data_IF_699873292819
#
_entry.id   IF_699873292819
#
_cell.length_a   1.000
_cell.length_b   1.000
_cell.length_c   1.000
_cell.angle_alpha   90.00
_cell.angle_beta   90.00
_cell.angle_gamma   90.00
#
_symmetry.space_group_name_H-M   'P 1'
#
loop_
_entity.id
_entity.type
_entity.pdbx_description
1 polymer ?
#
# COMPACT_ATOMS: atom_id res chain seq x y z
N UNK A 1 13.94 15.82 -35.69
CA UNK A 1 15.09 14.79 -34.50
C UNK A 1 14.05 14.27 -33.05
N UNK A 2 13.36 13.61 -33.22
CA UNK A 2 12.41 13.25 -31.92
C UNK A 2 13.15 13.09 -30.90
N UNK A 3 12.92 13.87 -29.85
CA UNK A 3 13.89 14.42 -28.30
C UNK A 3 13.03 12.67 -27.59
N UNK A 4 14.26 11.64 -27.75
CA UNK A 4 14.49 10.78 -26.77
C UNK A 4 13.89 10.96 -25.83
N UNK A 5 12.66 10.78 -25.03
CA UNK A 5 12.10 10.78 -24.13
C UNK A 5 13.37 10.53 -22.59
N UNK A 6 14.18 10.95 -21.95
CA UNK A 6 15.05 10.53 -21.07
C UNK A 6 14.22 9.99 -19.95
N UNK A 7 14.06 9.25 -19.45
CA UNK A 7 13.20 8.22 -17.66
C UNK A 7 14.21 9.39 -17.22
N UNK A 8 12.99 10.30 -16.57
CA UNK A 8 13.76 10.66 -15.14
C UNK A 8 13.71 9.61 -13.72
N UNK A 9 14.83 9.47 -13.51
CA UNK A 9 15.46 8.90 -11.94
C UNK A 9 15.47 9.80 -10.73
N UNK A 10 15.07 9.56 -9.64
CA UNK A 10 15.28 10.44 -8.98
C UNK A 10 15.72 9.43 -7.35
N UNK A 11 17.08 9.82 -7.02
CA UNK A 11 17.68 9.27 -6.20
C UNK A 11 17.57 9.86 -4.94
N UNK A 12 16.83 9.59 -3.99
CA UNK A 12 16.27 9.94 -2.58
C UNK A 12 17.23 9.74 -1.38
N UNK A 13 17.92 10.59 -0.84
CA UNK A 13 18.25 10.42 0.21
C UNK A 13 17.64 10.85 1.85
N UNK A 14 17.82 10.41 2.89
CA UNK A 14 17.25 11.51 4.17
C UNK A 14 19.16 11.73 4.67
N UNK A 15 20.20 11.38 4.45
CA UNK A 15 21.48 11.92 4.63
C UNK A 15 22.13 11.43 3.58
N UNK A 16 23.67 12.94 3.27
CA UNK A 16 24.00 12.79 2.19
C UNK A 16 25.06 11.22 2.27
N UNK A 17 25.10 10.65 0.89
CA UNK A 17 26.14 9.52 0.20
C UNK A 17 26.59 9.43 -0.55
N UNK A 18 28.39 9.47 -0.42
CA UNK A 18 28.97 9.01 -1.44
C UNK A 18 28.64 8.24 -2.23
N UNK A 19 27.68 7.34 -2.04
CA UNK A 19 27.38 6.01 -3.03
C UNK A 19 26.42 6.65 -3.66
N UNK A 20 25.50 7.56 -3.76
CA UNK A 20 24.72 8.19 -4.26
C UNK A 20 24.86 8.71 -5.44
N UNK A 21 26.55 9.23 -5.84
CA UNK A 21 27.19 10.03 -6.17
C UNK A 21 27.76 8.84 -7.36
N UNK A 22 27.87 7.94 -6.86
CA UNK A 22 28.50 6.69 -8.13
C UNK A 22 27.71 5.86 -8.52
N UNK A 23 26.26 6.11 -7.91
CA UNK A 23 24.54 5.81 -8.27
C UNK A 23 24.23 6.48 -9.72
N UNK A 24 24.60 7.58 -8.81
CA UNK A 24 24.10 9.00 -10.05
C UNK A 24 25.05 8.78 -11.48
N UNK A 25 26.43 8.96 -11.37
CA UNK A 25 27.00 8.85 -12.28
C UNK A 25 26.38 7.43 -13.63
N UNK A 26 26.72 6.37 -13.04
CA UNK A 26 26.50 5.23 -13.46
C UNK A 26 25.00 5.54 -14.16
N UNK A 27 24.32 5.56 -13.50
CA UNK A 27 22.94 5.58 -14.41
C UNK A 27 22.96 6.89 -15.30
N UNK A 28 23.48 8.05 -15.07
CA UNK A 28 23.58 9.05 -16.44
C UNK A 28 24.14 8.94 -17.30
N UNK A 29 25.38 7.58 -17.34
CA UNK A 29 25.93 6.72 -18.16
C UNK A 29 25.32 5.71 -19.12
N UNK A 30 23.96 5.07 -18.50
CA UNK A 30 23.29 4.56 -19.46
C UNK A 30 22.11 5.62 -19.81
N UNK A 31 22.79 6.63 -19.91
CA UNK A 31 21.33 7.67 -20.33
C UNK A 31 19.97 8.17 -19.79
N UNK A 32 20.05 7.65 -18.38
CA UNK A 32 19.39 8.57 -18.01
C UNK A 32 19.12 9.81 -16.96
N UNK A 33 18.38 10.43 -17.04
CA UNK A 33 18.33 11.62 -16.34
C UNK A 33 18.49 11.58 -15.03
N UNK A 34 19.25 11.59 -14.27
CA UNK A 34 19.45 11.42 -12.70
C UNK A 34 19.50 13.00 -11.81
N UNK A 35 18.61 12.71 -10.83
CA UNK A 35 18.56 14.05 -9.73
C UNK A 35 18.45 13.65 -8.20
N UNK A 36 19.74 13.92 -7.69
CA UNK A 36 19.14 13.38 -6.26
C UNK A 36 19.02 14.25 -5.45
N UNK A 37 18.17 13.65 -4.22
CA UNK A 37 17.33 14.93 -3.03
C UNK A 37 17.53 14.36 -2.20
N UNK A 38 18.07 15.17 -1.55
CA UNK A 38 18.58 14.60 0.05
C UNK A 38 17.49 15.25 0.92
N UNK A 39 16.65 14.82 1.72
CA UNK A 39 15.92 14.94 2.99
C UNK A 39 14.81 16.07 2.69
N UNK A 40 14.19 16.63 1.62
CA UNK A 40 13.08 17.33 0.93
C UNK A 40 12.24 16.81 0.22
N UNK A 41 10.56 16.77 0.83
CA UNK A 41 9.36 15.87 0.30
C UNK A 41 9.04 17.10 -0.48
N UNK A 42 9.28 18.32 -0.25
CA UNK A 42 8.63 19.38 -1.18
C UNK A 42 9.12 19.10 -2.87
N UNK A 43 10.43 18.80 -3.15
CA UNK A 43 10.94 18.80 -4.38
C UNK A 43 10.28 17.36 -5.12
N UNK A 44 9.73 16.38 -4.00
CA UNK A 44 9.21 14.95 -4.45
C UNK A 44 8.46 15.08 -5.12
N UNK A 45 7.36 16.23 -4.14
CA UNK A 45 5.75 16.68 -4.58
C UNK A 45 5.85 17.72 -5.84
N UNK A 46 7.35 18.08 -6.27
CA UNK A 46 7.21 18.91 -7.51
C UNK A 46 7.30 17.76 -8.66
N UNK A 47 8.19 16.43 -8.54
CA UNK A 47 8.47 15.43 -9.39
C UNK A 47 7.41 14.67 -9.59
N UNK A 48 6.46 14.82 -9.05
CA UNK A 48 5.21 13.81 -9.06
C UNK A 48 4.41 13.40 -10.31
N UNK A 49 4.04 14.70 -11.11
CA UNK A 49 3.81 14.95 -12.45
C UNK A 49 4.56 13.97 -13.43
N UNK A 50 5.69 13.73 -13.43
CA UNK A 50 6.45 13.45 -14.65
C UNK A 50 6.81 12.14 -14.44
N UNK A 51 5.98 11.11 -13.57
CA UNK A 51 6.15 9.95 -13.06
C UNK A 51 7.57 9.13 -12.91
N UNK A 52 8.26 9.71 -12.35
CA UNK A 52 9.78 9.11 -12.50
C UNK A 52 9.90 8.18 -11.61
N UNK A 53 10.83 7.44 -12.18
CA UNK A 53 11.42 5.98 -11.16
C UNK A 53 12.36 6.78 -9.72
N UNK A 54 11.79 6.48 -8.91
CA UNK A 54 12.26 6.64 -7.27
C UNK A 54 13.01 5.18 -7.05
N UNK A 55 14.08 5.89 -6.10
CA UNK A 55 15.13 5.03 -5.43
C UNK A 55 15.48 5.31 -4.43
N UNK A 56 14.98 4.92 -3.00
CA UNK A 56 15.47 5.69 -1.78
C UNK A 56 16.59 4.89 -1.22
N UNK A 57 17.51 5.06 -0.82
CA UNK A 57 18.41 5.06 -0.36
C UNK A 57 18.44 4.87 1.51
N UNK A 58 18.55 4.44 1.85
CA UNK A 58 18.20 3.86 3.22
C UNK A 58 19.54 3.92 3.99
N UNK A 59 19.77 4.60 4.98
CA UNK A 59 21.07 4.27 5.90
C UNK A 59 20.81 3.62 7.19
N UNK A 60 21.80 3.59 7.87
CA UNK A 60 22.02 1.77 9.12
C UNK A 60 21.54 3.00 9.92
N UNK A 61 21.39 3.93 10.46
CA UNK A 61 20.61 4.33 12.00
C UNK A 61 19.58 5.01 11.61
N UNK A 62 18.46 4.08 10.76
CA UNK A 62 17.30 5.10 10.57
C UNK A 62 16.06 3.88 10.96
N UNK A 63 15.86 2.87 10.88
CA UNK A 63 14.98 1.92 11.78
C UNK A 63 14.02 2.11 12.81
N UNK A 64 14.95 2.54 13.75
CA UNK A 64 14.13 3.09 15.03
C UNK A 64 14.11 4.56 14.96
N UNK A 65 13.98 5.43 14.06
CA UNK A 65 14.04 6.76 14.22
C UNK A 65 12.58 6.91 13.73
N UNK A 66 11.36 7.61 14.70
CA UNK A 66 10.19 7.57 14.60
C UNK A 66 10.16 8.63 13.45
N UNK A 67 10.77 9.81 13.22
CA UNK A 67 10.72 10.72 12.41
C UNK A 67 11.14 10.63 11.01
N UNK A 68 12.00 9.86 11.13
CA UNK A 68 12.45 9.03 9.72
C UNK A 68 11.09 8.12 9.03
N UNK A 69 10.70 7.15 9.93
CA UNK A 69 9.38 6.05 9.47
C UNK A 69 8.24 7.73 8.96
N UNK A 70 7.88 8.47 9.89
CA UNK A 70 6.82 9.41 9.62
C UNK A 70 7.50 10.12 8.28
N UNK A 71 8.81 10.32 7.96
CA UNK A 71 9.12 10.88 6.14
C UNK A 71 8.69 9.74 6.01
N UNK A 72 9.35 8.78 5.47
CA UNK A 72 9.14 7.77 4.71
C UNK A 72 8.20 7.46 3.82
N UNK A 73 6.67 7.36 5.06
CA UNK A 73 5.49 7.06 4.68
C UNK A 73 4.83 8.52 3.89
N UNK A 74 5.09 9.54 4.60
CA UNK A 74 4.44 10.10 3.28
C UNK A 74 5.28 10.41 2.33
N UNK A 75 6.62 10.63 2.03
CA UNK A 75 7.26 10.16 1.01
C UNK A 75 6.52 9.26 0.02
N UNK A 76 6.62 7.77 0.70
CA UNK A 76 5.55 6.83 -0.20
C UNK A 76 4.24 7.10 -0.58
N UNK A 77 3.48 7.77 0.21
CA UNK A 77 2.23 7.89 -0.25
C UNK A 77 1.89 8.59 -0.86
N UNK A 78 3.01 9.87 -1.26
CA UNK A 78 2.95 10.69 -2.88
C UNK A 78 3.74 10.06 -4.04
N UNK A 79 4.39 9.07 -3.80
CA UNK A 79 4.87 8.20 -5.05
C UNK A 79 3.89 7.46 -4.94
N UNK A 80 3.25 6.51 -4.72
CA UNK A 80 2.12 5.75 -4.51
C UNK A 80 0.65 6.93 -5.29
N UNK A 81 0.36 8.02 -5.03
CA UNK A 81 -0.30 8.49 -5.35
C UNK A 81 0.49 9.11 -6.90
N UNK A 82 1.19 9.24 -6.90
CA UNK A 82 1.59 9.95 -8.74
C UNK A 82 1.76 8.76 -9.30
N UNK A 83 1.51 7.02 -8.88
CA UNK A 83 1.90 6.14 -10.17
C UNK A 83 3.50 5.87 -10.21
N UNK A 84 4.00 6.53 -9.51
CA UNK A 84 5.48 5.99 -9.91
C UNK A 84 5.58 4.78 -9.49
N UNK A 85 6.77 4.37 -10.45
CA UNK A 85 7.63 3.43 -9.86
C UNK A 85 8.62 3.75 -8.82
N UNK A 86 8.82 2.97 -7.40
CA UNK A 86 9.87 3.02 -6.30
C UNK A 86 10.74 1.95 -6.25
N UNK A 87 11.73 1.86 -5.90
CA UNK A 87 13.08 0.52 -5.18
C UNK A 87 13.29 1.33 -4.00
N UNK A 88 13.60 0.39 -3.20
CA UNK A 88 14.33 0.46 -1.89
C UNK A 88 15.62 0.06 -1.90
N UNK A 89 16.82 0.65 -0.92
CA UNK A 89 17.76 0.04 -1.13
C UNK A 89 18.77 0.22 0.68
N UNK A 90 18.54 -1.02 1.03
CA UNK A 90 19.04 -0.78 2.52
C UNK A 90 19.10 -2.18 2.96
N UNK A 91 19.54 -2.19 4.48
CA UNK A 91 20.43 -3.67 4.74
C UNK A 91 19.16 -4.54 4.81
N UNK A 92 19.66 -5.32 4.16
CA UNK A 92 18.78 -6.53 4.55
C UNK A 92 18.19 -7.18 6.07
N UNK A 93 18.82 -6.72 7.09
CA UNK A 93 18.20 -6.71 8.32
C UNK A 93 16.87 -5.84 8.28
N UNK A 94 16.97 -4.60 7.93
CA UNK A 94 15.74 -3.81 7.94
C UNK A 94 14.96 -4.15 7.10
N UNK A 95 14.55 -4.79 5.99
CA UNK A 95 14.06 -4.85 5.11
C UNK A 95 12.19 -5.30 5.65
N UNK A 96 12.37 -6.46 6.69
CA UNK A 96 11.16 -6.72 7.42
C UNK A 96 11.04 -6.32 8.34
N UNK A 97 11.83 -5.48 8.98
CA UNK A 97 10.93 -4.47 10.66
C UNK A 97 10.62 -3.45 9.78
N UNK A 98 10.81 -3.02 8.72
CA UNK A 98 10.45 -1.72 8.00
C UNK A 98 9.02 -2.21 7.39
N UNK A 99 9.22 -3.65 6.78
CA UNK A 99 7.75 -3.86 5.72
C UNK A 99 6.52 -3.90 7.24
N UNK A 100 7.32 -4.39 8.68
CA UNK A 100 6.38 -4.67 9.58
C UNK A 100 5.74 -3.16 10.40
N UNK A 101 6.61 -2.33 9.86
CA UNK A 101 6.29 -0.10 10.31
C UNK A 101 5.38 -0.04 9.20
N UNK A 102 6.05 0.10 7.50
CA UNK A 102 5.21 0.29 6.70
C UNK A 102 4.59 -0.63 5.39
N UNK A 103 4.04 -1.35 6.05
CA UNK A 103 3.61 -2.76 4.67
C UNK A 103 3.38 -2.12 3.68
N UNK A 104 2.85 -0.72 3.19
CA UNK A 104 2.86 -0.51 1.49
C UNK A 104 3.99 -0.65 0.99
N UNK A 105 5.51 -0.59 1.71
CA UNK A 105 6.46 -0.80 0.89
C UNK A 105 7.02 -2.26 1.13
N UNK A 106 5.81 -3.41 0.93
CA UNK A 106 5.86 -4.58 0.76
C UNK A 106 6.45 -5.12 -0.93
N UNK A 107 5.57 -4.42 -1.81
CA UNK A 107 5.42 -4.79 -3.32
C UNK A 107 6.38 -4.33 -3.66
N UNK A 108 7.74 -3.31 -2.92
CA UNK A 108 8.45 -2.42 -3.61
C UNK A 108 9.98 -3.31 -3.94
N UNK A 109 10.62 -3.14 -4.77
CA UNK A 109 11.69 -3.83 -5.42
C UNK A 109 12.37 -3.15 -4.20
N UNK A 110 13.40 -4.54 -3.46
CA UNK A 110 14.60 -4.19 -2.19
C UNK A 110 15.71 -4.58 -3.09
N UNK A 111 16.89 -3.33 -2.66
CA UNK A 111 18.00 -3.97 -2.94
C UNK A 111 19.40 -4.23 -1.40
N UNK A 112 19.71 -5.39 -1.58
CA UNK A 112 20.40 -5.11 -0.42
C UNK A 112 21.29 -4.78 -0.34
N UNK A 113 22.17 -3.96 0.48
CA UNK A 113 23.92 -3.61 0.81
C UNK A 113 24.83 -4.50 1.10
N UNK A 114 25.99 -4.04 0.37
CA UNK A 114 26.65 -3.44 -0.37
C UNK A 114 26.04 -3.95 -2.14
N UNK A 115 25.87 -2.44 -2.48
CA UNK A 115 25.39 -2.34 -4.26
C UNK A 115 26.25 -2.86 -4.92
N UNK A 116 26.48 -3.96 -5.70
CA UNK A 116 27.33 -3.92 -7.25
C UNK A 116 26.89 -2.93 -8.41
N UNK A 117 27.59 -1.86 -8.32
CA UNK A 117 26.82 -0.81 -9.17
C UNK A 117 26.55 -1.21 -10.62
N UNK A 118 27.45 -2.29 -10.86
CA UNK A 118 27.42 -2.77 -12.57
C UNK A 118 26.11 -3.50 -12.51
N UNK A 119 25.42 -4.06 -11.78
CA UNK A 119 23.83 -5.09 -11.97
C UNK A 119 22.92 -4.03 -10.99
N UNK A 120 23.64 -2.76 -10.70
CA UNK A 120 22.25 -1.39 -10.58
C UNK A 120 21.29 -1.05 -11.91
N UNK A 121 22.32 -0.57 -12.60
CA UNK A 121 22.16 0.24 -13.71
C UNK A 121 21.30 -1.17 -14.96
N UNK A 122 21.14 -2.28 -14.86
CA UNK A 122 20.68 -3.23 -15.55
C UNK A 122 19.39 -3.23 -14.62
N UNK A 123 19.43 -3.78 -13.49
CA UNK A 123 18.07 -3.62 -12.65
C UNK A 123 16.96 -2.54 -12.63
N UNK A 124 17.57 -1.12 -12.62
CA UNK A 124 16.86 0.32 -12.75
C UNK A 124 16.14 -0.03 -14.35
N UNK A 125 16.75 -0.53 -14.88
CA UNK A 125 16.69 -0.24 -16.82
C UNK A 125 15.74 -1.58 -16.63
N UNK A 126 15.86 -2.73 -16.25
CA UNK A 126 14.63 -3.94 -16.48
C UNK A 126 13.28 -3.57 -15.74
N UNK A 127 13.46 -2.74 -14.57
CA UNK A 127 11.82 -1.74 -13.82
C UNK A 127 11.97 -1.08 -14.50
N UNK A 128 12.49 0.22 -14.75
CA UNK A 128 11.76 0.92 -16.27
C UNK A 128 10.90 0.51 -16.94
N UNK A 129 11.59 -0.56 -17.83
CA UNK A 129 11.12 -1.50 -19.02
C UNK A 129 9.83 -2.32 -18.96
N UNK A 130 9.99 -2.89 -17.58
CA UNK A 130 8.81 -3.64 -17.21
C UNK A 130 7.84 -2.77 -17.28
N UNK A 131 6.73 -2.96 -17.62
CA UNK A 131 5.27 -2.26 -18.06
C UNK A 131 4.80 -1.84 -16.70
N UNK A 132 4.41 -1.19 -16.52
CA UNK A 132 3.82 -0.47 -15.29
C UNK A 132 3.88 -1.74 -14.27
N UNK A 133 4.69 -1.36 -13.18
CA UNK A 133 4.19 -2.14 -11.53
C UNK A 133 2.98 -1.84 -11.50
N UNK A 134 2.10 -3.00 -11.73
CA UNK A 134 0.81 -3.24 -11.70
C UNK A 134 0.72 -4.04 -10.84
N UNK A 135 1.32 -3.75 -9.57
CA UNK A 135 1.00 -3.96 -8.48
C UNK A 135 -0.36 -4.35 -8.27
N UNK A 136 -1.55 -5.26 -9.00
CA UNK A 136 -2.55 -5.38 -9.39
C UNK A 136 -3.04 -5.26 -7.99
N UNK A 137 -3.54 -4.18 -7.80
CA UNK A 137 -4.03 -3.60 -6.42
C UNK A 137 -5.40 -4.69 -5.77
N UNK A 138 -5.09 -5.56 -4.55
CA UNK A 138 -5.60 -6.04 -3.45
C UNK A 138 -7.29 -5.60 -4.04
N UNK A 139 -8.37 -5.93 -4.00
CA UNK A 139 -9.54 -6.04 -4.43
C UNK A 139 -10.41 -6.65 -3.12
N UNK A 140 -10.98 -4.73 -2.37
CA UNK A 140 -11.92 -5.23 -1.31
C UNK A 140 -12.85 -4.61 -1.82
N UNK A 141 -13.84 -5.40 -1.38
CA UNK A 141 -15.46 -5.49 -1.35
C UNK A 141 -15.99 -4.28 0.58
N UNK A 142 -16.28 -2.73 0.49
CA UNK A 142 -17.24 -2.47 1.31
C UNK A 142 -18.60 -2.59 1.30
N UNK A 143 -18.98 -3.41 2.05
CA UNK A 143 -20.39 -3.45 2.79
C UNK A 143 -20.61 -2.65 3.45
N UNK A 144 -21.55 -1.67 3.15
CA UNK A 144 -21.96 -0.98 4.42
C UNK A 144 -23.32 -0.49 3.94
N UNK A 145 -24.32 -0.23 4.87
CA UNK A 145 -25.87 0.64 4.28
C UNK A 145 -25.56 2.27 4.37
N UNK A 146 -24.32 2.93 5.08
CA UNK A 146 -24.45 4.32 5.12
C UNK A 146 -23.45 4.71 3.96
N UNK A 147 -23.94 5.47 3.12
CA UNK A 147 -23.49 5.37 2.10
C UNK A 147 -22.10 6.52 2.27
N UNK A 148 -22.51 7.33 2.86
CA UNK A 148 -21.24 8.39 3.66
C UNK A 148 -20.30 7.56 4.54
N UNK A 149 -20.28 6.68 5.42
CA UNK A 149 -19.53 6.12 6.04
C UNK A 149 -18.35 5.17 4.90
N UNK A 150 -19.20 4.28 3.80
CA UNK A 150 -18.97 3.18 3.01
C UNK A 150 -17.27 4.54 2.12
N UNK A 151 -18.55 5.96 1.56
CA UNK A 151 -17.49 6.97 0.88
C UNK A 151 -16.03 6.87 1.52
N UNK A 152 -16.88 7.19 3.00
CA UNK A 152 -15.24 7.82 3.86
C UNK A 152 -14.22 6.81 3.87
N UNK A 153 -14.73 5.32 3.88
CA UNK A 153 -13.65 4.60 4.14
C UNK A 153 -12.88 4.83 2.65
N UNK A 154 -13.55 4.24 1.46
CA UNK A 154 -13.28 4.09 0.22
C UNK A 154 -11.96 5.24 -0.69
N UNK A 155 -12.28 6.33 0.05
CA UNK A 155 -11.55 7.66 0.20
C UNK A 155 -9.99 7.28 1.05
N UNK A 156 -9.94 6.80 1.86
CA UNK A 156 -9.20 6.67 2.47
C UNK A 156 -7.85 5.51 2.12
N UNK A 157 -8.90 4.25 1.20
CA UNK A 157 -8.00 3.21 1.05
C UNK A 157 -7.85 2.93 -0.92
N UNK A 158 -8.88 3.79 -1.66
CA UNK A 158 -8.32 3.80 -3.10
C UNK A 158 -7.26 4.15 -3.64
N UNK A 159 -6.45 4.64 -3.06
CA UNK A 159 -5.05 5.04 -3.82
C UNK A 159 -4.33 3.44 -3.56
N UNK A 160 -4.15 2.84 -2.49
CA UNK A 160 -3.71 1.41 -2.49
C UNK A 160 -4.41 0.35 -2.65
N UNK A 161 -5.85 -0.03 -2.85
CA UNK A 161 -6.43 -0.93 -2.87
C UNK A 161 -7.32 -0.55 -4.58
N UNK A 162 -7.81 -1.67 -5.11
CA UNK A 162 -9.08 -1.40 -5.89
C UNK A 162 -10.58 -1.93 -5.06
N UNK A 163 -11.40 -0.85 -4.86
CA UNK A 163 -12.66 -0.70 -3.91
C UNK A 163 -13.68 -0.50 -4.49
N UNK A 164 -14.29 -1.50 -4.33
CA UNK A 164 -15.88 -1.68 -4.63
C UNK A 164 -17.03 -1.39 -3.19
N UNK A 165 -17.87 -0.99 -3.64
CA UNK A 165 -18.70 -0.57 -2.83
C UNK A 165 -20.52 -0.83 -3.03
N UNK A 166 -20.73 -2.21 -1.92
CA UNK A 166 -22.15 -2.48 -1.67
C UNK A 166 -23.12 -2.22 -0.62
N UNK A 167 -24.20 -1.55 -0.78
CA UNK A 167 -24.87 -0.85 0.12
C UNK A 167 -26.19 -1.59 0.61
N UNK A 168 -26.02 -2.85 0.48
CA UNK A 168 -26.71 -4.29 1.05
C UNK A 168 -25.86 -5.59 1.11
N UNK A 169 -26.55 -5.98 2.17
CA UNK A 169 -25.99 -7.34 2.32
C UNK A 169 -25.85 -8.85 0.78
N UNK A 170 -27.18 -8.68 0.40
CA UNK A 170 -27.51 -9.54 -0.43
C UNK A 170 -26.57 -8.85 -1.60
N UNK A 171 -26.83 -7.49 -2.03
CA UNK A 171 -25.79 -7.14 -3.08
C UNK A 171 -24.42 -7.55 -3.29
N UNK A 172 -23.59 -7.66 -1.60
CA UNK A 172 -22.34 -7.98 -1.66
C UNK A 172 -22.31 -9.72 -1.91
N UNK A 173 -22.99 -9.99 -1.53
CA UNK A 173 -23.04 -12.05 -1.76
C UNK A 173 -23.50 -12.17 -3.74
N UNK A 174 -24.70 -11.22 -4.47
CA UNK A 174 -24.26 -11.61 -5.52
C UNK A 174 -22.98 -10.93 -6.48
N UNK A 175 -23.07 -9.87 -6.13
CA UNK A 175 -21.46 -9.29 -6.36
C UNK A 175 -19.99 -10.15 -6.48
N UNK A 176 -19.94 -10.85 -5.35
CA UNK A 176 -18.48 -11.69 -4.79
C UNK A 176 -19.25 -13.37 -5.43
N UNK A 177 -20.02 -13.81 -5.60
CA UNK A 177 -20.70 -14.77 -6.85
C UNK A 177 -19.96 -14.51 -8.03
N UNK A 178 -19.35 -13.54 -8.55
CA UNK A 178 -19.01 -13.02 -10.18
C UNK A 178 -17.89 -12.28 -9.80
N UNK A 179 -17.10 -12.10 -8.84
CA UNK A 179 -16.18 -10.86 -9.03
C UNK A 179 -14.99 -11.99 -7.89
N UNK A 180 -13.99 -11.43 -8.26
CA UNK A 180 -13.18 -12.07 -7.61
C UNK A 180 -12.37 -11.02 -6.47
N UNK A 181 -12.65 -10.97 -5.26
CA UNK A 181 -12.30 -10.07 -4.05
C UNK A 181 -11.33 -10.28 -3.15
N UNK A 182 -10.59 -9.87 -2.58
CA UNK A 182 -9.30 -10.39 -1.85
C UNK A 182 -9.56 -10.17 -0.43
N UNK A 183 -10.72 -9.06 -0.16
CA UNK A 183 -11.22 -9.02 1.52
C UNK A 183 -12.17 -8.24 1.31
N UNK A 184 -13.35 -8.24 2.28
CA UNK A 184 -14.40 -7.92 2.32
C UNK A 184 -14.27 -7.13 4.18
N UNK A 185 -14.83 -5.64 3.62
CA UNK A 185 -14.98 -4.67 5.25
C UNK A 185 -16.82 -4.89 5.16
N UNK A 186 -17.01 -5.48 6.43
CA UNK A 186 -18.51 -5.79 6.36
C UNK A 186 -19.06 -5.12 7.33
N UNK A 187 -19.89 -3.90 7.43
CA UNK A 187 -20.55 -3.61 8.54
C UNK A 187 -21.50 -4.55 9.48
N UNK A 188 -21.22 -4.77 10.42
CA UNK A 188 -21.91 -5.64 11.73
C UNK A 188 -23.36 -4.74 11.47
N UNK A 189 -24.24 -4.11 11.70
CA UNK A 189 -25.82 -3.91 11.54
C UNK A 189 -25.48 -2.97 10.35
N UNK A 190 -26.45 -3.37 9.87
CA UNK A 190 -27.63 -3.02 8.09
C UNK A 190 -28.92 -3.41 8.44
N UNK A 191 -29.77 -2.86 7.35
CA UNK A 191 -31.06 -3.50 7.64
C UNK A 191 -31.53 -4.54 6.69
N UNK A 192 -32.62 -5.21 6.79
CA UNK A 192 -32.91 -6.80 6.36
C UNK A 192 -31.70 -7.75 6.48
N UNK A 193 -30.83 -7.66 5.77
CA UNK A 193 -30.01 -8.91 5.97
C UNK A 193 -28.74 -8.40 6.90
N UNK A 194 -28.60 -8.09 8.29
CA UNK A 194 -27.38 -7.82 9.00
C UNK A 194 -26.15 -8.17 8.67
N UNK A 195 -24.57 -8.38 9.34
CA UNK A 195 -23.99 -8.38 8.94
C UNK A 195 -23.54 -9.54 9.47
N UNK A 196 -23.54 -10.01 10.53
CA UNK A 196 -23.84 -11.45 10.99
C UNK A 196 -24.17 -12.64 10.17
N UNK A 197 -25.23 -12.21 9.33
CA UNK A 197 -26.15 -13.17 8.63
C UNK A 197 -25.47 -13.29 7.35
N UNK A 198 -24.96 -11.61 6.56
CA UNK A 198 -23.90 -11.74 5.22
C UNK A 198 -23.05 -12.74 5.91
N UNK A 199 -21.96 -12.81 6.74
CA UNK A 199 -21.00 -13.29 6.88
C UNK A 199 -20.97 -14.92 7.12
N UNK A 200 -22.33 -15.39 7.95
CA UNK A 200 -22.16 -17.11 7.96
C UNK A 200 -22.97 -17.44 6.61
N UNK A 201 -23.71 -15.88 5.57
CA UNK A 201 -23.22 -16.76 4.04
C UNK A 201 -22.19 -17.01 3.35
N UNK A 202 -21.54 -15.83 3.16
CA UNK A 202 -20.47 -16.03 2.84
C UNK A 202 -19.29 -17.42 3.67
N UNK A 203 -19.39 -17.61 4.52
CA UNK A 203 -18.52 -19.06 5.14
C UNK A 203 -19.28 -20.17 5.01
N UNK A 204 -20.51 -20.34 4.12
CA UNK A 204 -21.62 -21.33 3.82
C UNK A 204 -20.95 -21.79 2.23
N UNK A 205 -20.71 -20.96 1.64
CA UNK A 205 -20.24 -21.31 0.54
C UNK A 205 -18.81 -21.46 -0.05
N UNK A 206 -18.75 -22.31 -0.48
CA UNK A 206 -17.45 -22.87 -0.78
C UNK A 206 -16.82 -22.17 -1.51
N UNK A 207 -17.03 -21.34 -2.54
CA UNK A 207 -16.07 -20.48 -3.05
C UNK A 207 -15.91 -19.04 -2.88
N UNK A 208 -16.57 -19.10 -1.42
CA UNK A 208 -16.53 -17.48 -0.85
C UNK A 208 -15.78 -17.57 0.66
N UNK A 209 -16.21 -18.69 1.20
CA UNK A 209 -15.58 -19.32 2.87
C UNK A 209 -14.05 -18.65 2.94
N UNK A 210 -13.41 -18.84 1.92
CA UNK A 210 -12.14 -18.47 2.05
C UNK A 210 -11.65 -16.73 2.20
N UNK A 211 -12.50 -16.08 1.58
CA UNK A 211 -12.22 -14.57 1.51
C UNK A 211 -12.10 -14.21 2.74
N UNK A 212 -10.88 -13.58 3.12
CA UNK A 212 -11.29 -13.05 4.36
C UNK A 212 -12.04 -11.49 4.45
N UNK A 213 -12.72 -11.90 6.03
CA UNK A 213 -13.87 -10.49 6.32
C UNK A 213 -13.42 -10.29 7.36
N UNK A 214 -13.32 -8.49 7.27
CA UNK A 214 -12.93 -8.04 8.50
C UNK A 214 -14.22 -6.86 8.90
N UNK A 215 -14.62 -7.40 10.04
CA UNK A 215 -16.19 -6.50 10.95
C UNK A 215 -15.96 -5.20 10.62
N UNK A 216 -16.50 -4.74 10.31
CA UNK A 216 -16.70 -2.77 10.34
C UNK A 216 -17.83 -2.46 11.50
N UNK A 217 -17.44 -1.65 12.65
CA UNK A 217 -18.84 -2.21 13.63
C UNK A 217 -18.54 -0.74 14.56
N UNK A 218 -19.61 -0.04 15.04
CA UNK A 218 -19.98 0.97 16.07
C UNK A 218 -19.91 0.39 17.28
N UNK A 219 -19.97 -1.01 17.54
CA UNK A 219 -19.90 -1.62 18.79
C UNK A 219 -18.57 -1.37 19.52
N UNK A 220 -18.65 -0.55 20.47
CA UNK A 220 -17.36 -0.01 21.22
C UNK A 220 -17.16 -0.51 22.90
N UNK A 221 -18.16 -1.27 22.79
CA UNK A 221 -18.41 -1.80 24.54
C UNK A 221 -18.29 -3.34 24.65
N UNK A 222 -17.30 -3.96 25.54
CA UNK A 222 -16.76 -5.28 25.86
C UNK A 222 -17.73 -5.90 25.71
N UNK A 223 -19.02 -6.01 25.68
CA UNK A 223 -20.28 -7.03 25.57
C UNK A 223 -20.41 -7.14 24.00
N UNK A 224 -20.29 -6.05 23.16
CA UNK A 224 -20.46 -6.07 22.13
C UNK A 224 -19.68 -6.83 21.09
N UNK A 225 -18.59 -5.97 21.47
CA UNK A 225 -17.33 -6.86 21.08
C UNK A 225 -17.07 -8.51 21.07
N UNK A 226 -17.51 -8.98 22.30
CA UNK A 226 -17.66 -10.24 22.78
C UNK A 226 -18.75 -10.85 21.51
N UNK A 227 -19.84 -10.67 21.53
CA UNK A 227 -21.05 -10.68 20.69
C UNK A 227 -20.28 -10.93 19.18
N UNK A 228 -19.70 -10.11 18.67
CA UNK A 228 -18.67 -10.07 17.25
C UNK A 228 -17.99 -11.37 17.42
N UNK A 229 -16.85 -11.64 18.58
CA UNK A 229 -16.19 -12.53 18.36
C UNK A 229 -16.67 -13.89 18.32
N UNK A 230 -17.52 -13.91 18.57
CA UNK A 230 -18.36 -15.50 18.90
C UNK A 230 -18.78 -15.90 17.29
N UNK A 231 -18.80 -14.67 15.98
CA UNK A 231 -18.54 -15.32 14.99
C UNK A 231 -17.18 -15.84 14.13
N UNK A 232 -16.23 -15.33 15.12
CA UNK A 232 -14.92 -15.55 14.57
C UNK A 232 -14.31 -15.04 13.19
N UNK A 233 -14.73 -13.74 13.20
CA UNK A 233 -14.06 -13.31 11.45
C UNK A 233 -12.45 -12.96 11.30
N UNK A 234 -12.17 -12.66 10.64
CA UNK A 234 -10.75 -12.69 10.04
C UNK A 234 -10.09 -11.08 10.76
N UNK A 235 -10.83 -10.18 11.53
CA UNK A 235 -10.89 -9.04 12.00
C UNK A 235 -11.60 -8.28 12.08
N UNK A 236 -12.04 -7.11 13.13
CA UNK A 236 -12.74 -6.04 13.19
C UNK A 236 -12.23 -5.16 13.60
N UNK A 237 -12.90 -3.76 13.15
CA UNK A 237 -12.78 -2.17 13.48
C UNK A 237 -13.92 -1.61 13.69
N UNK A 238 -13.37 -0.53 14.77
CA UNK A 238 -14.63 0.30 15.57
C UNK A 238 -14.35 1.51 14.37
N UNK A 239 -16.14 1.63 14.05
CA UNK A 239 -16.33 2.86 12.66
C UNK A 239 -15.47 4.10 13.50
N UNK A 240 -15.32 4.40 14.46
CA UNK A 240 -14.49 5.73 15.07
C UNK A 240 -13.02 5.33 14.77
N UNK A 241 -12.69 4.61 13.89
CA UNK A 241 -10.89 4.26 13.55
C UNK A 241 -10.11 5.57 12.65
N UNK A 242 -9.21 5.40 12.62
CA UNK A 242 -8.35 6.47 11.84
C UNK A 242 -8.03 5.94 10.38
N UNK A 243 -7.75 7.13 9.16
CA UNK A 243 -7.43 6.30 8.41
C UNK A 243 -6.33 5.38 8.43
N UNK A 244 -5.16 6.50 8.98
CA UNK A 244 -3.80 5.34 9.42
C UNK A 244 -3.75 3.99 10.35
N UNK A 245 -5.07 3.86 11.38
CA UNK A 245 -5.17 2.42 11.90
C UNK A 245 -5.73 1.31 10.80
N UNK A 246 -6.59 1.97 9.70
CA UNK A 246 -7.25 1.09 8.97
C UNK A 246 -6.34 0.86 7.82
N UNK A 247 -5.42 1.55 7.40
CA UNK A 247 -4.49 1.24 6.40
C UNK A 247 -3.24 0.69 7.08
N UNK A 248 -3.15 0.33 8.11
CA UNK A 248 -2.07 -0.35 9.27
C UNK A 248 -2.53 -1.89 9.17
N UNK A 249 -4.19 -1.84 9.58
CA UNK A 249 -4.71 -3.03 9.65
C UNK A 249 -4.84 -3.87 8.55
N UNK A 250 -5.24 -3.27 7.19
CA UNK A 250 -4.95 -3.60 6.06
C UNK A 250 -3.67 -3.99 5.27
N UNK A 251 -2.58 -3.69 5.89
CA UNK A 251 -1.84 -3.87 5.23
C UNK A 251 -0.77 -5.20 5.62
N UNK A 252 -1.49 -5.50 7.39
CA UNK A 252 -1.16 -6.70 7.87
C UNK A 252 -1.95 -8.09 7.46
N UNK A 253 -3.13 -8.04 7.03
CA UNK A 253 -4.19 -8.93 6.29
C UNK A 253 -3.18 -9.46 5.10
N UNK A 254 -2.44 -8.75 4.31
CA UNK A 254 -1.99 -8.72 3.24
C UNK A 254 -0.43 -8.96 3.10
N UNK A 255 0.15 -9.12 4.76
CA UNK A 255 1.56 -9.09 4.54
C UNK A 255 2.27 -11.00 4.53
#
# INVERSE_FOLDING_TARGET
>A
MNEVSRTNVIIVLFKYSVVAKVMEKKLTEMSLNVTIVVNDLSKIEEWKKDKPFFMIYLSDDMADNRVFLDKLSQMSDIIVKSGSKMMLIGEKSYHNELIQKLPVLKDYLWLDRPIDVNTLGQTVMKEINSGSHNIEKKKILIVDDDPSYAKLVMEWIKEYYNVRVATAGMQAVSYLKRNKVDLVLLDYKMPEVDGPQVFRMLKSESDLENIPVIVLTGLDTPEGVAELMELNPDGYIIKSTTRENLLKLLAGQFA
#
